data_IF_541115706900
#
_entry.id   IF_541115706900
#
_cell.length_a   1.000
_cell.length_b   1.000
_cell.length_c   1.000
_cell.angle_alpha   90.00
_cell.angle_beta   90.00
_cell.angle_gamma   90.00
#
_symmetry.space_group_name_H-M   'P 1'
#
loop_
_entity.id
_entity.type
_entity.pdbx_description
1 polymer ?
#
# COMPACT_ATOMS: atom_id res chain seq x y z
N UNK A 1 -40.99 -20.87 8.83
CA UNK A 1 -39.99 -21.78 8.63
C UNK A 1 -39.10 -21.24 7.88
N UNK A 2 -37.82 -21.33 8.49
CA UNK A 2 -36.72 -20.15 7.66
C UNK A 2 -35.73 -21.53 7.71
N UNK A 3 -35.47 -21.43 6.29
CA UNK A 3 -34.77 -22.69 5.97
C UNK A 3 -32.86 -22.47 6.26
N UNK A 4 -32.88 -23.88 6.89
CA UNK A 4 -31.39 -23.97 7.30
C UNK A 4 -30.05 -23.94 6.02
N UNK A 5 -29.40 -23.69 5.66
CA UNK A 5 -28.12 -24.06 4.34
C UNK A 5 -27.18 -24.52 5.58
N UNK A 6 -27.11 -26.05 5.04
CA UNK A 6 -25.90 -26.57 5.73
C UNK A 6 -25.10 -26.82 4.90
N UNK A 7 -23.65 -26.44 4.86
CA UNK A 7 -22.66 -26.36 4.32
C UNK A 7 -22.04 -27.76 4.48
N UNK A 8 -21.93 -29.19 3.99
CA UNK A 8 -20.96 -30.02 4.81
C UNK A 8 -19.15 -30.00 3.55
N UNK A 9 -18.35 -29.64 5.41
CA UNK A 9 -17.41 -29.69 5.52
C UNK A 9 -16.34 -29.42 3.98
N UNK A 10 -15.58 -28.15 4.32
CA UNK A 10 -14.19 -28.64 5.08
C UNK A 10 -13.34 -27.67 5.67
N UNK A 11 -13.23 -27.77 6.97
CA UNK A 11 -12.23 -26.63 8.01
C UNK A 11 -11.38 -25.43 7.21
N UNK A 12 -12.14 -24.63 7.31
CA UNK A 12 -10.92 -23.02 7.21
C UNK A 12 -12.17 -21.97 8.44
N UNK A 13 -11.21 -21.58 9.23
CA UNK A 13 -11.82 -20.69 10.13
C UNK A 13 -12.48 -19.56 9.11
N UNK A 14 -14.53 -19.47 9.68
CA UNK A 14 -15.49 -18.74 9.08
C UNK A 14 -15.03 -17.38 9.91
N UNK A 15 -13.86 -16.47 8.96
CA UNK A 15 -13.97 -15.20 8.91
C UNK A 15 -15.33 -14.25 8.92
N UNK A 16 -16.43 -13.94 9.97
CA UNK A 16 -17.60 -13.78 9.79
C UNK A 16 -17.28 -12.12 9.31
N UNK A 17 -17.87 -11.33 8.31
CA UNK A 17 -18.27 -10.16 8.62
C UNK A 17 -18.12 -9.17 9.60
N UNK A 18 -16.64 -8.88 8.74
CA UNK A 18 -16.63 -7.05 9.31
C UNK A 18 -16.34 -6.41 8.23
N UNK A 19 -17.98 -5.67 7.91
CA UNK A 19 -17.85 -4.83 6.64
C UNK A 19 -16.31 -3.84 7.35
N UNK A 20 -15.34 -4.24 5.96
CA UNK A 20 -14.07 -3.36 6.08
C UNK A 20 -14.75 -1.86 5.21
N UNK A 21 -14.01 -0.58 6.03
CA UNK A 21 -14.57 0.88 5.56
C UNK A 21 -14.04 0.25 3.96
N UNK A 22 -14.41 0.64 3.22
CA UNK A 22 -14.22 0.92 1.30
C UNK A 22 -13.10 2.20 1.23
N UNK A 23 -12.17 2.12 1.90
CA UNK A 23 -11.87 3.73 1.80
C UNK A 23 -10.32 3.57 2.62
N UNK A 24 -9.91 2.09 2.85
CA UNK A 24 -8.21 1.82 2.55
C UNK A 24 -8.01 1.07 1.81
N UNK A 25 -6.84 1.25 1.04
CA UNK A 25 -6.25 -0.03 -0.01
C UNK A 25 -6.43 -1.19 0.99
N UNK A 26 -6.74 -2.03 0.33
CA UNK A 26 -7.08 -2.93 0.59
C UNK A 26 -5.41 -4.56 1.57
N UNK A 27 -5.06 -3.57 0.94
CA UNK A 27 -3.06 -4.66 1.25
C UNK A 27 -2.49 -3.50 2.22
N UNK A 28 -3.17 -2.96 2.87
CA UNK A 28 -2.40 -1.58 3.59
C UNK A 28 -2.92 -1.79 4.66
N UNK A 29 -2.38 -3.19 5.86
CA UNK A 29 -3.15 -3.08 6.76
C UNK A 29 -3.78 -1.85 8.07
N UNK A 30 -4.77 -1.36 8.29
CA UNK A 30 -4.94 -0.56 9.18
C UNK A 30 -4.58 -0.28 10.90
N UNK A 31 -3.81 -1.52 10.83
CA UNK A 31 -3.33 -1.79 11.95
C UNK A 31 -1.79 -1.58 12.10
N UNK A 32 -1.44 -1.63 10.90
CA UNK A 32 0.02 -0.75 10.40
C UNK A 32 0.00 0.29 10.11
N UNK A 33 -1.06 1.30 9.79
CA UNK A 33 -0.68 2.72 9.41
C UNK A 33 0.05 3.35 10.44
N UNK A 34 0.30 3.17 11.69
CA UNK A 34 1.25 4.21 12.18
C UNK A 34 2.24 3.93 12.16
N UNK A 35 2.54 2.89 11.98
CA UNK A 35 3.97 2.40 11.62
C UNK A 35 4.46 3.27 10.62
N UNK A 36 3.53 2.82 9.17
CA UNK A 36 3.63 3.10 7.74
C UNK A 36 3.90 5.04 8.05
N UNK A 37 3.27 5.79 8.91
CA UNK A 37 3.33 7.17 9.25
C UNK A 37 4.22 7.75 9.75
N UNK A 38 5.01 6.85 10.57
CA UNK A 38 5.99 6.95 11.32
C UNK A 38 7.44 6.69 10.77
N UNK A 39 7.57 5.60 9.52
CA UNK A 39 8.62 5.54 9.12
C UNK A 39 8.21 6.77 7.90
N UNK A 40 7.30 7.23 7.22
CA UNK A 40 7.46 8.21 6.15
C UNK A 40 7.58 9.65 6.99
N UNK A 41 7.08 9.74 7.92
CA UNK A 41 7.94 11.59 9.13
C UNK A 41 9.58 11.17 8.80
N UNK A 42 10.04 9.60 9.38
CA UNK A 42 11.47 9.53 9.73
C UNK A 42 12.05 9.76 8.43
N UNK A 43 11.84 9.07 7.36
CA UNK A 43 12.58 9.21 5.74
C UNK A 43 12.29 10.31 5.26
N UNK A 44 11.48 11.62 6.10
CA UNK A 44 11.17 12.76 5.11
C UNK A 44 10.62 12.96 4.01
N UNK A 45 9.35 11.98 4.00
CA UNK A 45 8.20 11.33 3.20
C UNK A 45 6.95 12.98 2.97
N UNK A 46 7.06 13.71 2.13
CA UNK A 46 5.85 14.51 2.04
C UNK A 46 4.81 13.89 2.20
N UNK A 47 4.39 12.73 0.81
CA UNK A 47 3.08 12.04 0.83
C UNK A 47 3.31 10.87 0.18
N UNK A 48 2.66 9.85 0.69
CA UNK A 48 2.99 8.22 0.72
C UNK A 48 1.30 8.01 -0.28
N UNK A 49 0.88 7.49 -1.32
CA UNK A 49 0.11 6.88 -1.84
C UNK A 49 0.19 5.53 -2.45
N UNK A 50 -0.61 4.41 -2.51
CA UNK A 50 -1.03 3.56 -3.13
C UNK A 50 -1.65 3.75 -4.13
N UNK A 51 -0.42 2.32 -5.72
CA UNK A 51 -1.75 2.84 -7.12
C UNK A 51 -1.70 1.33 -7.29
N UNK A 52 -1.64 1.46 -8.58
CA UNK A 52 -1.21 0.04 -9.56
C UNK A 52 -2.11 -1.60 -9.31
N UNK A 53 -1.37 -2.40 -8.66
CA UNK A 53 -2.22 -3.76 -8.63
C UNK A 53 -2.41 -3.96 -6.91
N UNK A 54 -1.88 -2.34 -6.21
CA UNK A 54 -2.66 -2.64 -4.68
C UNK A 54 -3.85 -2.08 -4.38
N UNK A 55 -4.14 -1.77 -5.53
CA UNK A 55 -5.79 -1.06 -5.52
C UNK A 55 -6.85 -2.06 -6.05
N UNK A 56 -6.61 -3.00 -6.34
CA UNK A 56 -6.79 -4.24 -6.96
C UNK A 56 -7.13 -5.09 -6.17
N UNK A 57 -8.36 -5.68 -5.50
CA UNK A 57 -7.87 -6.78 -4.46
C UNK A 57 -8.06 -8.20 -5.12
N UNK A 58 -8.69 -7.92 -6.41
CA UNK A 58 -9.40 -9.61 -7.23
C UNK A 58 -7.58 -10.18 -7.76
N UNK A 59 -6.84 -9.29 -7.86
CA UNK A 59 -5.86 -9.54 -8.38
C UNK A 59 -4.70 -9.66 -7.75
N UNK A 60 -4.93 -9.52 -6.25
CA UNK A 60 -3.84 -9.59 -4.85
C UNK A 60 -3.71 -10.73 -4.72
N UNK A 61 -2.55 -11.30 -4.24
CA UNK A 61 -1.84 -12.44 -3.63
C UNK A 61 -0.90 -12.29 -2.49
N UNK A 62 -1.27 -12.72 -1.23
CA UNK A 62 -0.51 -12.06 -0.37
C UNK A 62 0.76 -12.68 -0.14
N UNK A 63 1.46 -13.94 -0.66
CA UNK A 63 2.96 -14.25 -0.93
C UNK A 63 3.68 -13.57 -2.27
N UNK A 64 2.87 -13.33 -3.42
CA UNK A 64 3.36 -12.94 -4.20
C UNK A 64 3.01 -11.59 -5.25
N UNK A 65 1.98 -10.67 -4.55
CA UNK A 65 2.31 -9.19 -4.66
C UNK A 65 3.04 -8.38 -3.75
N UNK A 66 3.33 -7.65 -4.80
CA UNK A 66 4.00 -6.54 -4.39
C UNK A 66 3.08 -5.32 -4.04
N UNK A 67 3.55 -4.52 -3.43
CA UNK A 67 2.68 -3.24 -2.72
C UNK A 67 3.36 -2.00 -3.69
N UNK A 68 2.63 -1.46 -4.80
CA UNK A 68 2.92 -0.67 -5.63
C UNK A 68 2.79 0.55 -5.00
N UNK A 69 3.82 1.44 -4.23
CA UNK A 69 3.84 3.17 -3.63
C UNK A 69 4.37 4.35 -4.66
N UNK A 70 3.77 4.88 -4.41
CA UNK A 70 4.17 6.22 -4.97
C UNK A 70 4.53 7.14 -3.92
N UNK A 71 6.11 7.37 -3.81
CA UNK A 71 6.54 8.45 -2.87
C UNK A 71 6.90 9.76 -3.61
N UNK A 72 6.30 10.92 -2.20
CA UNK A 72 6.90 12.07 -2.78
C UNK A 72 8.14 12.44 -1.47
N UNK A 73 9.17 12.54 -1.75
CA UNK A 73 10.53 13.38 -0.79
C UNK A 73 9.79 14.75 -0.25
N UNK A 74 10.24 15.39 0.40
CA UNK A 74 10.57 16.32 1.01
C UNK A 74 11.89 17.19 0.29
N UNK A 75 12.23 18.34 -0.36
CA UNK A 75 13.09 18.91 -0.85
C UNK A 75 14.71 18.54 -0.08
N UNK A 76 15.87 17.83 -0.38
CA UNK A 76 16.82 17.64 0.44
C UNK A 76 17.65 16.99 -0.37
N UNK A 77 18.80 17.17 -0.14
CA UNK A 77 20.02 16.82 -1.12
C UNK A 77 19.83 15.30 -1.84
N UNK A 78 20.67 15.46 -2.95
CA UNK A 78 20.34 14.00 -3.78
C UNK A 78 20.90 12.67 -2.99
N UNK A 79 22.17 12.76 -2.39
CA UNK A 79 23.04 11.78 -1.71
C UNK A 79 21.54 11.34 -0.53
N UNK A 80 21.40 12.84 0.26
CA UNK A 80 20.18 12.44 1.42
C UNK A 80 19.33 11.54 0.44
N UNK A 81 18.35 11.75 -0.33
CA UNK A 81 17.19 11.27 -0.75
C UNK A 81 17.77 10.08 -1.40
N UNK A 82 18.61 9.38 -1.94
CA UNK A 82 18.92 8.43 -2.52
C UNK A 82 19.03 6.97 -0.97
N UNK A 83 19.45 7.47 0.01
CA UNK A 83 19.28 6.98 1.35
C UNK A 83 17.97 6.46 2.03
N UNK A 84 17.17 8.09 1.93
CA UNK A 84 15.60 7.76 2.54
C UNK A 84 14.83 7.00 1.37
N UNK A 85 15.01 6.99 0.33
CA UNK A 85 14.74 6.28 -0.58
C UNK A 85 14.90 4.17 -0.34
N UNK A 86 15.85 4.29 -0.25
CA UNK A 86 15.95 2.81 -0.59
C UNK A 86 15.81 2.19 1.49
N UNK A 87 16.16 3.08 2.60
CA UNK A 87 15.69 2.94 3.80
C UNK A 87 14.39 2.97 4.13
N UNK A 88 13.72 3.96 3.68
CA UNK A 88 12.09 3.40 3.47
C UNK A 88 11.38 2.44 2.93
N UNK A 89 12.11 2.20 1.68
CA UNK A 89 11.54 1.14 1.46
C UNK A 89 11.58 -0.32 2.45
N UNK A 90 13.36 -0.97 2.29
CA UNK A 90 13.35 -1.87 3.16
C UNK A 90 12.65 -1.89 4.86
N UNK A 91 12.31 -0.54 5.54
CA UNK A 91 11.51 -0.41 6.31
C UNK A 91 9.36 -0.77 6.01
N UNK A 92 9.56 -0.35 5.12
CA UNK A 92 8.09 -0.83 4.83
C UNK A 92 7.53 -1.96 4.08
N UNK A 93 8.79 -2.78 3.39
CA UNK A 93 8.78 -4.04 3.52
C UNK A 93 8.46 -4.77 5.07
N UNK A 94 9.26 -4.27 5.82
CA UNK A 94 9.21 -5.27 7.70
C UNK A 94 7.78 -4.65 7.72
N UNK A 95 7.48 -3.69 8.05
CA UNK A 95 6.22 -3.29 8.46
C UNK A 95 4.97 -4.28 7.64
N UNK A 96 4.51 -3.79 6.48
CA UNK A 96 3.69 -4.37 5.73
C UNK A 96 3.89 -5.93 5.19
N UNK A 97 4.88 -6.50 5.53
CA UNK A 97 5.61 -8.17 5.44
C UNK A 97 5.32 -8.76 4.04
N UNK A 98 5.53 -7.62 3.16
CA UNK A 98 5.35 -7.96 1.59
C UNK A 98 6.60 -7.04 0.77
N UNK A 99 7.05 -7.48 -0.17
CA UNK A 99 7.96 -6.28 -1.12
C UNK A 99 7.42 -5.26 -1.62
N UNK A 100 7.76 -4.21 -1.45
CA UNK A 100 7.28 -2.74 -1.80
C UNK A 100 8.11 -2.07 -3.16
N UNK A 101 7.06 -1.92 -4.56
CA UNK A 101 7.98 -1.16 -5.47
C UNK A 101 7.71 0.23 -5.72
N UNK A 102 8.74 0.87 -4.84
CA UNK A 102 8.79 2.28 -5.16
C UNK A 102 8.80 3.09 -5.83
N UNK A 103 7.65 4.01 -6.31
CA UNK A 103 8.32 4.56 -7.22
C UNK A 103 8.22 6.34 -6.70
N UNK A 104 9.43 6.76 -7.12
CA UNK A 104 9.42 8.31 -6.99
C UNK A 104 8.03 9.10 -7.81
N UNK A 105 7.71 10.33 -6.96
CA UNK A 105 6.87 10.87 -7.93
C UNK A 105 7.64 12.13 -8.62
N UNK A 106 7.34 12.39 -9.77
CA UNK A 106 7.86 12.52 -10.96
C UNK A 106 9.20 12.04 -11.92
N UNK A 107 9.17 11.09 -11.09
CA UNK A 107 9.81 10.22 -11.90
C UNK A 107 9.74 9.14 -13.42
N UNK A 108 7.83 9.57 -13.39
CA UNK A 108 7.49 8.56 -14.19
C UNK A 108 7.31 9.51 -15.64
N UNK A 109 8.14 8.63 -16.39
CA UNK A 109 8.33 9.92 -17.75
C UNK A 109 7.23 9.30 -18.83
N UNK A 110 7.29 8.41 -18.64
CA UNK A 110 5.43 8.44 -19.15
C UNK A 110 3.98 9.06 -19.00
N UNK A 111 3.77 9.75 -19.65
CA UNK A 111 2.61 10.90 -19.31
C UNK A 111 1.33 10.28 -19.46
N UNK A 112 1.17 9.59 -20.51
CA UNK A 112 -0.36 8.53 -19.73
C UNK A 112 -0.53 7.40 -18.73
N UNK A 113 0.80 6.72 -18.08
CA UNK A 113 0.83 6.30 -16.93
C UNK A 113 0.83 7.29 -15.81
N UNK A 114 1.70 8.13 -15.94
CA UNK A 114 1.69 9.33 -14.73
C UNK A 114 0.52 10.15 -14.42
N UNK A 115 -0.53 9.99 -15.58
CA UNK A 115 -2.21 10.20 -15.57
C UNK A 115 -2.54 9.07 -15.08
N UNK A 116 -2.38 8.11 -15.53
CA UNK A 116 -3.51 6.91 -14.68
C UNK A 116 -3.44 7.06 -12.64
N UNK A 117 -1.94 6.65 -12.50
CA UNK A 117 -1.26 6.96 -11.07
C UNK A 117 -2.26 8.25 -10.51
N UNK A 118 -1.73 9.41 -10.99
CA UNK A 118 -2.73 10.37 -9.82
C UNK A 118 -4.08 10.58 -9.84
N UNK A 119 -4.90 9.92 -11.54
CA UNK A 119 -6.38 9.99 -10.93
C UNK A 119 -6.96 8.44 -10.06
N UNK A 120 -5.82 7.25 -10.20
CA UNK A 120 -6.24 6.56 -9.22
C UNK A 120 -5.61 5.83 -7.85
N UNK A 121 -4.89 6.57 -7.62
CA UNK A 121 -3.80 6.42 -6.72
C UNK A 121 -4.67 7.01 -5.21
N UNK A 122 -4.51 6.18 -4.13
CA UNK A 122 -4.79 6.62 -3.03
C UNK A 122 -4.03 6.92 -1.82
N UNK A 123 -4.12 7.72 -1.08
CA UNK A 123 -3.15 8.61 -0.48
C UNK A 123 -2.99 7.20 1.07
N UNK A 124 -2.33 7.52 1.27
CA UNK A 124 -1.58 6.58 2.98
C UNK A 124 -1.43 7.69 3.73
N UNK A 125 -0.26 8.58 3.03
CA UNK A 125 0.28 9.29 4.38
C UNK A 125 0.34 10.69 3.63
N UNK A 126 0.41 11.98 4.01
CA UNK A 126 0.68 13.30 3.80
C UNK A 126 0.91 14.48 5.14
N UNK A 127 1.96 15.49 5.14
CA UNK A 127 2.64 16.17 6.14
C UNK A 127 2.65 17.48 5.01
#
# INVERSE_FOLDING_TARGET
>A
MLGRCVCPEKHLPCYSGLIRPVNAPDHVPETKKDQVVDACQRHKVRTLEAFGSTLRPAEYRAESSDIDLLVHFVPMDPYARVTSYFALRDELEQILAAQVDQVVKGAVKDAVIARKIERTKQRLYAA
#
